data_IF_579669539001
#
_entry.id   IF_579669539001
#
_cell.length_a   1.000
_cell.length_b   1.000
_cell.length_c   1.000
_cell.angle_alpha   90.00
_cell.angle_beta   90.00
_cell.angle_gamma   90.00
#
_symmetry.space_group_name_H-M   'P 1'
#
loop_
_entity.id
_entity.type
_entity.pdbx_description
1 polymer ?
#
# COMPACT_ATOMS: atom_id res chain seq x y z
N UNK A 1 -48.47 60.94 -32.21
CA UNK A 1 -48.88 60.64 -31.09
C UNK A 1 -47.53 61.18 -30.14
N UNK A 2 -47.91 62.07 -29.07
CA UNK A 2 -46.92 62.46 -28.08
C UNK A 2 -46.84 61.42 -27.36
N UNK A 3 -45.24 61.34 -26.06
CA UNK A 3 -45.84 60.75 -25.18
C UNK A 3 -44.10 61.28 -24.25
N UNK A 4 -43.59 62.11 -23.75
CA UNK A 4 -42.67 62.65 -23.36
C UNK A 4 -42.94 61.56 -21.89
N UNK A 5 -41.24 61.14 -21.73
CA UNK A 5 -40.87 60.66 -20.11
C UNK A 5 -39.78 61.14 -20.37
N UNK A 6 -39.82 61.93 -18.33
CA UNK A 6 -38.72 62.78 -18.52
C UNK A 6 -37.31 62.34 -17.83
N UNK A 7 -36.63 62.87 -18.05
CA UNK A 7 -34.92 62.67 -17.49
C UNK A 7 -35.12 63.27 -15.86
N UNK A 8 -34.82 62.39 -15.03
CA UNK A 8 -34.56 62.40 -13.65
C UNK A 8 -33.37 61.90 -13.09
N UNK A 9 -32.70 63.09 -12.95
CA UNK A 9 -31.52 63.33 -12.79
C UNK A 9 -31.32 63.27 -10.90
N UNK A 10 -30.77 61.21 -10.66
CA UNK A 10 -31.05 61.44 -9.38
C UNK A 10 -29.67 61.31 -9.36
N UNK A 11 -29.03 62.37 -8.41
CA UNK A 11 -28.05 62.40 -8.06
C UNK A 11 -27.53 61.71 -6.72
N UNK A 12 -26.66 60.13 -6.79
CA UNK A 12 -26.91 59.21 -5.77
C UNK A 12 -25.51 59.51 -5.56
N UNK A 13 -24.86 60.70 -4.05
CA UNK A 13 -24.10 60.50 -3.29
C UNK A 13 -23.29 59.67 -3.03
N UNK A 14 -22.53 59.47 -3.41
CA UNK A 14 -21.05 58.32 -3.32
C UNK A 14 -21.07 58.66 -1.97
N UNK A 15 -21.21 57.88 -1.01
CA UNK A 15 -20.79 58.07 0.18
C UNK A 15 -19.54 56.58 0.31
N UNK A 16 -18.58 57.24 0.14
CA UNK A 16 -17.31 56.23 0.69
C UNK A 16 -17.52 55.99 1.94
N UNK A 17 -17.83 55.51 2.63
CA UNK A 17 -17.40 54.40 4.07
C UNK A 17 -16.41 53.62 3.34
N UNK A 18 -15.20 54.13 3.12
CA UNK A 18 -14.58 53.05 3.40
C UNK A 18 -13.78 52.77 5.09
N UNK A 19 -15.16 51.76 4.95
CA UNK A 19 -15.29 51.15 6.43
C UNK A 19 -13.96 50.11 5.90
N UNK A 20 -12.90 50.33 6.66
CA UNK A 20 -11.54 49.59 6.60
C UNK A 20 -11.87 48.01 7.27
N UNK A 21 -12.66 47.11 6.68
CA UNK A 21 -13.09 46.13 7.11
C UNK A 21 -11.40 45.48 7.36
N UNK A 22 -11.38 45.57 8.06
CA UNK A 22 -10.23 44.27 8.93
C UNK A 22 -10.17 43.19 8.34
N UNK A 23 -9.91 42.95 6.96
CA UNK A 23 -10.13 41.35 6.36
C UNK A 23 -9.66 40.52 7.37
N UNK A 24 -10.54 39.51 8.45
CA UNK A 24 -10.16 38.99 9.40
C UNK A 24 -9.14 37.86 8.89
N UNK A 25 -8.34 37.69 9.43
CA UNK A 25 -6.70 37.12 8.67
C UNK A 25 -7.45 35.45 9.37
N UNK A 26 -8.18 34.40 8.14
CA UNK A 26 -8.71 33.52 8.54
C UNK A 26 -7.43 32.07 8.48
N UNK A 27 -7.32 31.31 9.10
CA UNK A 27 -6.71 30.28 9.89
C UNK A 27 -5.70 29.48 8.16
N UNK A 28 -6.23 29.93 7.21
CA UNK A 28 -5.57 30.09 5.70
C UNK A 28 -4.59 30.51 5.53
N UNK A 29 -3.83 32.21 6.29
CA UNK A 29 -2.96 32.96 6.26
C UNK A 29 -1.94 32.42 7.56
N UNK A 30 -2.20 31.49 8.31
CA UNK A 30 -0.80 31.17 9.28
C UNK A 30 -0.09 30.74 8.49
N UNK A 31 1.43 30.71 9.31
CA UNK A 31 2.44 29.98 8.83
C UNK A 31 2.11 27.94 8.87
N UNK A 32 3.25 28.16 7.95
CA UNK A 32 2.89 26.53 7.09
C UNK A 32 3.54 25.75 9.15
N UNK A 33 4.57 25.98 9.57
CA UNK A 33 4.87 25.70 10.66
C UNK A 33 3.31 25.42 11.68
N UNK A 34 2.29 26.41 12.12
CA UNK A 34 1.58 26.53 12.84
C UNK A 34 0.70 25.56 11.81
N UNK A 35 0.31 25.53 10.64
CA UNK A 35 -0.39 24.35 10.52
C UNK A 35 -0.33 22.92 10.45
N UNK A 36 1.16 22.96 10.48
CA UNK A 36 1.80 21.44 11.03
C UNK A 36 1.66 20.89 12.45
N UNK A 37 1.37 22.26 13.44
CA UNK A 37 1.64 21.43 14.47
C UNK A 37 0.27 21.67 14.92
N UNK A 38 -1.03 21.87 14.24
CA UNK A 38 -2.63 21.98 14.46
C UNK A 38 -2.77 20.57 14.04
N UNK A 39 -2.22 20.34 12.54
CA UNK A 39 -2.36 19.29 11.93
C UNK A 39 -2.02 17.53 13.04
N UNK A 40 -0.68 18.21 13.93
CA UNK A 40 -0.39 17.16 14.86
C UNK A 40 -1.05 17.01 16.19
N UNK A 41 -1.54 18.29 16.48
CA UNK A 41 -2.32 18.31 17.92
C UNK A 41 -3.59 18.04 17.56
N UNK A 42 -4.38 18.37 16.84
CA UNK A 42 -5.65 17.56 16.35
C UNK A 42 -6.04 16.52 16.34
N UNK A 43 -4.89 16.41 15.21
CA UNK A 43 -4.60 14.83 15.06
C UNK A 43 -6.14 14.31 14.52
N UNK A 44 -6.57 15.15 13.19
CA UNK A 44 -7.65 14.90 12.58
C UNK A 44 -8.26 14.90 11.34
N UNK A 45 -8.34 13.71 10.85
CA UNK A 45 -8.33 13.41 9.01
C UNK A 45 -8.92 14.34 8.66
N UNK A 46 -10.17 14.93 8.59
CA UNK A 46 -10.57 15.74 8.03
C UNK A 46 -9.89 17.12 7.95
N UNK A 47 -8.72 17.58 8.64
CA UNK A 47 -7.77 18.82 8.50
C UNK A 47 -7.59 18.92 7.03
N UNK A 48 -6.44 17.90 6.64
CA UNK A 48 -6.78 17.66 5.14
C UNK A 48 -6.97 18.20 3.62
N UNK A 49 -8.22 17.51 4.04
CA UNK A 49 -9.60 17.40 3.09
C UNK A 49 -9.96 19.07 3.02
N UNK A 50 -10.32 19.74 4.31
CA UNK A 50 -11.03 21.19 4.75
C UNK A 50 -10.89 22.15 3.01
N UNK A 51 -9.73 21.90 3.10
CA UNK A 51 -9.41 23.42 1.66
C UNK A 51 -7.87 22.53 0.98
N UNK A 52 -7.84 22.67 -0.06
CA UNK A 52 -6.62 22.44 -1.18
C UNK A 52 -5.30 23.56 -0.56
N UNK A 53 -5.05 24.21 0.25
CA UNK A 53 -4.03 24.75 0.94
C UNK A 53 -3.35 24.24 2.18
N UNK A 54 -4.47 24.03 3.18
CA UNK A 54 -4.26 22.49 3.97
C UNK A 54 -3.80 21.41 3.59
N UNK A 55 -4.39 20.86 2.42
CA UNK A 55 -3.82 19.49 1.70
C UNK A 55 -2.31 20.24 1.01
N UNK A 56 -2.01 20.79 0.61
CA UNK A 56 -0.49 20.96 0.23
C UNK A 56 0.26 21.46 1.28
N UNK A 57 -0.19 22.28 2.23
CA UNK A 57 0.64 21.94 3.57
C UNK A 57 0.82 21.19 4.00
N UNK A 58 0.08 19.89 4.46
CA UNK A 58 0.32 18.91 5.06
C UNK A 58 0.82 17.77 4.14
N UNK A 59 0.81 17.56 2.57
CA UNK A 59 1.44 16.73 1.68
C UNK A 59 3.18 17.53 1.81
N UNK A 60 3.31 18.95 1.94
CA UNK A 60 4.40 19.42 1.76
C UNK A 60 5.43 19.60 3.56
N UNK A 61 4.70 18.67 4.38
CA UNK A 61 4.95 18.51 5.73
C UNK A 61 5.96 17.52 5.46
N UNK A 62 7.12 17.77 6.52
CA UNK A 62 8.32 16.96 6.96
C UNK A 62 7.87 15.87 7.48
N UNK A 63 9.11 14.73 6.92
CA UNK A 63 8.85 13.61 7.30
C UNK A 63 8.79 12.99 8.70
N UNK A 64 8.88 14.28 9.65
CA UNK A 64 8.97 13.76 11.31
C UNK A 64 7.49 14.68 11.95
N UNK A 65 6.97 15.68 10.95
CA UNK A 65 5.58 16.03 11.28
C UNK A 65 4.77 15.01 10.97
N UNK A 66 4.97 14.30 9.65
CA UNK A 66 3.79 13.18 9.04
C UNK A 66 4.09 12.72 10.54
N UNK A 67 5.13 11.53 10.28
CA UNK A 67 5.35 10.62 11.97
C UNK A 67 4.99 11.04 13.25
N UNK A 68 4.94 11.60 13.28
CA UNK A 68 4.32 12.35 14.70
C UNK A 68 2.67 12.29 14.56
N UNK A 69 2.57 12.95 14.04
CA UNK A 69 0.77 12.60 13.06
C UNK A 69 0.05 11.42 13.03
N UNK A 70 1.22 10.36 12.39
CA UNK A 70 0.64 8.76 11.94
C UNK A 70 0.59 8.82 13.72
N UNK A 71 1.26 8.46 14.44
CA UNK A 71 1.85 7.88 15.24
C UNK A 71 0.78 8.18 17.03
N UNK A 72 -0.06 9.70 16.67
CA UNK A 72 -0.97 10.45 17.51
C UNK A 72 -2.12 9.67 17.26
N UNK A 73 -2.37 9.78 15.47
CA UNK A 73 -3.41 8.65 15.42
C UNK A 73 -3.64 7.34 15.19
N UNK A 74 -2.81 6.52 15.47
CA UNK A 74 -3.00 4.95 15.91
C UNK A 74 -3.16 4.87 16.87
N UNK A 75 -2.48 5.75 18.30
CA UNK A 75 -2.96 5.86 19.45
C UNK A 75 -4.22 5.94 19.40
N UNK A 76 -5.10 7.24 18.99
CA UNK A 76 -5.92 7.46 19.62
C UNK A 76 -6.97 6.54 19.06
N UNK A 77 -6.99 5.93 17.63
CA UNK A 77 -7.34 5.04 17.35
C UNK A 77 -7.97 3.81 18.08
N UNK A 78 -6.41 3.32 18.22
CA UNK A 78 -6.30 2.10 19.33
C UNK A 78 -6.92 2.38 20.39
N UNK A 79 -7.14 3.06 21.44
CA UNK A 79 -7.38 3.70 22.53
C UNK A 79 -8.79 3.57 22.21
N UNK A 80 -9.76 4.32 21.55
CA UNK A 80 -10.33 4.42 21.06
C UNK A 80 -11.42 2.52 20.94
N UNK A 81 -10.80 1.78 19.88
CA UNK A 81 -10.64 0.66 19.47
C UNK A 81 -11.14 -0.35 21.42
N UNK A 82 -9.81 -0.05 21.81
CA UNK A 82 -10.02 -0.60 23.15
C UNK A 82 -11.39 -0.52 23.78
N UNK A 83 -11.53 0.70 23.90
CA UNK A 83 -12.73 1.24 24.95
C UNK A 83 -13.93 0.73 24.24
N UNK A 84 -14.20 0.33 22.91
CA UNK A 84 -15.23 0.18 22.76
C UNK A 84 -15.03 -1.45 22.58
N UNK A 85 -14.47 -2.10 22.99
CA UNK A 85 -13.98 -3.64 22.91
C UNK A 85 -13.75 -3.61 24.27
N UNK A 86 -14.20 -3.68 25.22
CA UNK A 86 -13.60 -4.22 26.79
C UNK A 86 -13.28 -5.59 27.21
N UNK A 87 -12.46 -6.27 27.27
CA UNK A 87 -12.39 -7.35 28.03
C UNK A 87 -13.80 -7.81 29.23
N UNK A 88 -14.77 -8.64 28.68
CA UNK A 88 -15.81 -9.29 29.44
C UNK A 88 -15.65 -10.18 30.64
N UNK A 89 -14.55 -11.21 30.19
CA UNK A 89 -13.62 -12.20 31.48
C UNK A 89 -13.37 -11.66 32.20
N UNK A 90 -12.46 -10.99 31.98
CA UNK A 90 -10.97 -10.12 33.54
C UNK A 90 -11.84 -9.19 33.46
N UNK A 91 -11.71 -8.79 35.07
CA UNK A 91 -11.86 -7.54 35.61
C UNK A 91 -10.69 -6.57 35.59
N UNK A 92 -9.40 -7.34 35.82
CA UNK A 92 -8.09 -6.16 35.70
C UNK A 92 -7.61 -5.77 33.88
N UNK A 93 -8.29 -6.60 32.89
CA UNK A 93 -8.48 -6.02 31.77
C UNK A 93 -8.85 -4.72 31.76
N UNK A 94 -10.25 -4.74 32.11
CA UNK A 94 -11.32 -3.38 32.54
C UNK A 94 -10.49 -2.46 32.98
N UNK A 95 -10.16 -2.42 33.92
CA UNK A 95 -9.13 -1.26 34.74
C UNK A 95 -8.16 -0.85 34.27
N UNK A 96 -7.11 -2.37 33.42
CA UNK A 96 -5.77 -1.65 32.82
C UNK A 96 -6.39 -0.96 31.77
N UNK A 97 -7.72 -0.82 31.28
CA UNK A 97 -8.33 -0.04 29.74
C UNK A 97 -8.89 1.11 30.09
N UNK A 98 -9.84 1.40 31.51
CA UNK A 98 -9.96 2.64 31.92
C UNK A 98 -9.32 3.42 32.61
N UNK A 99 -7.73 3.03 32.63
CA UNK A 99 -6.71 3.30 33.37
C UNK A 99 -5.76 4.37 32.06
N UNK A 100 -5.61 3.86 31.21
CA UNK A 100 -5.54 4.02 29.94
C UNK A 100 -5.89 5.04 29.50
N UNK A 101 -7.25 4.77 29.03
CA UNK A 101 -8.43 6.17 28.85
C UNK A 101 -8.26 7.27 29.43
N UNK A 102 -8.42 7.28 30.74
CA UNK A 102 -8.43 8.18 31.57
C UNK A 102 -7.11 9.18 31.71
N UNK A 103 -5.82 8.31 31.65
CA UNK A 103 -4.43 8.66 31.12
C UNK A 103 -4.40 9.54 30.07
N UNK A 104 -4.75 9.05 29.05
CA UNK A 104 -5.00 9.65 27.67
C UNK A 104 -5.62 10.99 27.72
N UNK A 105 -6.71 11.12 28.30
CA UNK A 105 -7.61 12.22 28.10
C UNK A 105 -7.17 13.42 29.04
N UNK A 106 -6.29 13.01 29.97
CA UNK A 106 -5.73 14.03 30.95
C UNK A 106 -4.22 14.28 30.10
N UNK A 107 -4.50 13.90 29.03
CA UNK A 107 -2.93 14.45 28.14
C UNK A 107 -1.46 14.00 28.64
N UNK A 108 -1.47 13.17 29.57
CA UNK A 108 -0.67 12.02 29.79
C UNK A 108 -0.14 11.08 29.01
N UNK A 109 1.39 11.20 28.71
CA UNK A 109 2.24 10.24 28.02
C UNK A 109 1.57 8.57 27.90
N UNK A 110 1.73 7.56 26.91
CA UNK A 110 0.89 6.51 26.38
C UNK A 110 2.17 5.45 26.91
N UNK A 111 3.13 6.05 27.47
CA UNK A 111 4.07 5.20 28.17
C UNK A 111 3.82 4.37 29.26
N UNK A 112 3.26 4.11 29.76
CA UNK A 112 2.61 3.36 30.70
C UNK A 112 1.27 2.34 30.79
N UNK A 113 1.00 2.07 29.33
CA UNK A 113 0.15 0.91 28.71
C UNK A 113 0.54 -0.19 29.11
N UNK A 114 -0.16 -0.68 30.24
CA UNK A 114 0.17 -2.40 30.96
C UNK A 114 -0.70 -3.38 30.25
N UNK A 115 -0.16 -3.50 28.90
CA UNK A 115 -0.81 -4.74 27.83
C UNK A 115 -0.75 -6.04 28.65
N UNK A 116 -2.08 -6.59 28.60
CA UNK A 116 -2.78 -7.95 28.92
C UNK A 116 -2.90 -8.71 27.87
N UNK A 117 -2.82 -9.95 28.41
CA UNK A 117 -2.84 -11.03 26.83
C UNK A 117 -4.41 -10.87 26.37
N UNK A 118 -5.15 -10.33 26.95
CA UNK A 118 -6.62 -10.37 26.09
C UNK A 118 -6.58 -8.83 25.18
N UNK A 119 -5.39 -8.35 25.41
CA UNK A 119 -5.25 -6.92 24.57
C UNK A 119 -4.47 -7.46 23.35
N UNK A 120 -3.50 -8.43 23.78
CA UNK A 120 -2.65 -9.05 22.77
C UNK A 120 -3.32 -9.81 21.71
N UNK A 121 -3.89 -10.93 21.99
CA UNK A 121 -4.99 -11.52 21.33
C UNK A 121 -6.06 -10.14 20.65
N UNK A 122 -6.47 -9.47 21.16
CA UNK A 122 -7.27 -8.37 20.20
C UNK A 122 -6.42 -7.67 19.20
N UNK A 123 -5.32 -7.38 19.68
CA UNK A 123 -4.46 -6.44 18.46
C UNK A 123 -3.71 -7.57 17.38
N UNK A 124 -3.65 -9.45 17.60
CA UNK A 124 -3.53 -9.75 16.80
C UNK A 124 -5.20 -10.44 15.92
N UNK A 125 -6.30 -10.79 16.84
CA UNK A 125 -7.34 -11.05 15.75
C UNK A 125 -7.75 -9.84 14.90
N UNK A 126 -7.77 -8.40 14.85
CA UNK A 126 -7.50 -6.97 14.44
C UNK A 126 -6.38 -6.84 13.70
N UNK A 127 -5.62 -7.17 13.73
CA UNK A 127 -4.60 -6.78 12.75
C UNK A 127 -4.05 -5.03 13.23
N UNK A 128 -4.26 -4.78 14.64
CA UNK A 128 -4.11 -3.41 14.81
C UNK A 128 -2.31 -2.84 15.01
N UNK A 129 -1.84 -3.67 14.39
CA UNK A 129 -0.36 -3.42 14.42
C UNK A 129 0.03 -1.46 14.09
N UNK A 130 0.92 -1.24 14.11
CA UNK A 130 1.05 0.07 14.23
C UNK A 130 1.95 0.55 12.72
N UNK A 131 2.58 -0.66 12.17
CA UNK A 131 3.35 -0.94 11.07
C UNK A 131 1.78 -0.54 10.03
N UNK A 132 0.75 -1.80 10.09
CA UNK A 132 -0.42 -1.63 8.93
C UNK A 132 -1.29 -0.49 8.71
N UNK A 133 -1.41 0.37 10.25
CA UNK A 133 -2.33 1.02 10.49
C UNK A 133 -1.40 2.50 9.31
N UNK A 134 0.12 2.56 9.87
CA UNK A 134 0.66 3.71 9.37
C UNK A 134 1.22 3.21 7.48
N UNK A 135 0.81 2.27 7.19
CA UNK A 135 0.88 2.20 5.75
C UNK A 135 -0.16 2.63 5.10
N UNK A 136 -1.09 1.97 5.69
CA UNK A 136 -2.70 1.71 4.98
C UNK A 136 -2.96 4.13 4.95
N UNK A 137 -2.20 5.05 5.64
CA UNK A 137 -2.13 5.77 5.37
C UNK A 137 -1.41 5.87 3.99
N UNK A 138 -2.16 7.47 3.04
CA UNK A 138 -2.17 7.46 2.02
C UNK A 138 -0.75 8.61 2.61
N UNK A 139 0.12 9.17 3.59
CA UNK A 139 1.08 9.78 3.25
C UNK A 139 2.41 9.14 3.63
N UNK A 140 2.23 7.73 4.22
CA UNK A 140 3.51 7.08 4.83
C UNK A 140 3.94 7.10 3.40
N UNK A 141 5.53 7.32 4.09
CA UNK A 141 6.87 6.75 2.78
C UNK A 141 7.68 6.39 3.73
N UNK A 142 8.36 5.77 3.65
CA UNK A 142 9.72 4.71 4.44
C UNK A 142 10.60 5.57 5.33
N UNK A 143 10.47 6.96 4.99
CA UNK A 143 11.22 7.77 6.26
C UNK A 143 10.38 7.46 7.66
N UNK A 144 9.26 7.91 6.79
CA UNK A 144 8.07 8.19 7.90
C UNK A 144 7.56 7.04 8.48
N UNK A 145 7.38 5.92 8.06
CA UNK A 145 7.16 4.54 8.55
C UNK A 145 8.98 4.14 9.71
N UNK A 146 9.69 4.15 9.12
CA UNK A 146 10.81 4.21 10.48
C UNK A 146 10.92 4.98 11.35
N UNK A 147 10.33 6.51 11.16
CA UNK A 147 10.27 7.16 12.32
C UNK A 147 8.82 6.50 13.85
N UNK A 148 8.09 6.45 12.89
CA UNK A 148 6.99 6.39 13.22
C UNK A 148 7.53 4.70 14.32
N UNK A 149 7.94 3.69 14.04
CA UNK A 149 8.43 2.37 14.32
C UNK A 149 9.43 2.63 15.78
N UNK A 150 10.16 3.64 14.99
CA UNK A 150 11.14 4.16 16.38
C UNK A 150 10.58 4.78 17.23
N UNK A 151 9.56 5.64 16.92
CA UNK A 151 8.83 6.00 18.51
C UNK A 151 8.04 5.33 18.91
N UNK A 152 7.33 3.82 18.29
CA UNK A 152 6.51 3.13 18.85
C UNK A 152 7.33 2.55 19.54
N UNK A 153 8.71 1.77 19.44
CA UNK A 153 9.38 1.21 20.04
C UNK A 153 10.34 2.30 21.34
N UNK A 154 10.37 3.40 21.21
CA UNK A 154 10.67 3.89 22.48
C UNK A 154 9.43 3.85 23.68
N UNK A 155 8.16 3.95 22.85
CA UNK A 155 6.90 4.81 23.77
C UNK A 155 6.01 3.66 24.49
N UNK A 156 6.25 2.31 23.64
CA UNK A 156 5.45 1.16 23.69
C UNK A 156 5.98 -0.06 24.31
N UNK A 157 5.29 -1.00 25.34
CA UNK A 157 5.52 -2.42 25.24
C UNK A 157 6.38 -2.93 24.19
N UNK A 158 7.18 -3.88 24.35
CA UNK A 158 7.85 -4.56 22.81
C UNK A 158 6.85 -5.59 22.56
N UNK A 159 5.85 -5.86 23.41
CA UNK A 159 4.93 -6.80 22.81
C UNK A 159 3.72 -6.82 22.12
N UNK A 160 3.75 -5.36 21.43
CA UNK A 160 2.44 -4.49 20.99
C UNK A 160 3.27 -4.44 19.16
N UNK A 161 4.85 -4.32 19.27
CA UNK A 161 5.70 -3.94 18.12
C UNK A 161 5.70 -5.17 17.56
N UNK A 162 5.76 -4.97 15.99
CA UNK A 162 5.84 -6.20 14.96
C UNK A 162 7.40 -6.86 15.35
N UNK A 163 7.10 -8.15 14.46
CA UNK A 163 8.54 -8.85 14.53
C UNK A 163 9.27 -7.65 13.29
N UNK A 164 10.82 -7.27 14.09
CA UNK A 164 11.37 -6.67 12.98
C UNK A 164 12.78 -7.50 12.84
N UNK A 165 12.47 -8.13 11.53
CA UNK A 165 14.27 -9.10 10.99
C UNK A 165 15.44 -8.61 11.72
N UNK A 166 15.92 -9.32 12.12
CA UNK A 166 17.09 -9.56 12.97
C UNK A 166 17.05 -9.27 14.06
N UNK A 167 16.11 -9.18 14.86
CA UNK A 167 16.50 -9.24 15.97
C UNK A 167 16.23 -10.58 17.09
N UNK A 168 17.21 -11.01 17.66
CA UNK A 168 17.57 -12.58 18.02
C UNK A 168 16.65 -13.12 18.85
N UNK A 169 16.49 -11.77 19.35
CA UNK A 169 15.09 -12.75 20.90
C UNK A 169 14.49 -13.72 20.54
N UNK A 170 14.99 -14.82 20.66
CA UNK A 170 13.82 -15.73 20.97
C UNK A 170 12.97 -15.69 21.77
N UNK A 171 11.76 -15.10 21.77
CA UNK A 171 10.25 -15.35 22.36
C UNK A 171 9.82 -15.83 21.42
N UNK A 172 9.45 -16.72 21.60
CA UNK A 172 8.34 -18.35 21.22
C UNK A 172 6.51 -17.34 21.22
N UNK A 173 6.60 -16.05 20.80
CA UNK A 173 5.12 -15.62 21.36
C UNK A 173 5.30 -15.07 19.43
N UNK A 174 4.07 -15.84 19.38
CA UNK A 174 2.90 -15.47 17.66
C UNK A 174 2.86 -13.53 17.91
N UNK A 175 4.24 -12.69 17.28
CA UNK A 175 3.74 -11.64 17.10
C UNK A 175 3.17 -11.70 15.67
N UNK A 176 2.16 -10.36 15.89
CA UNK A 176 1.45 -9.75 14.61
C UNK A 176 2.65 -9.68 13.34
N UNK A 177 2.03 -10.24 12.71
CA UNK A 177 2.72 -9.93 11.11
C UNK A 177 2.04 -8.50 10.18
N UNK A 178 2.42 -7.62 10.14
CA UNK A 178 1.95 -6.81 9.41
C UNK A 178 1.38 -6.98 8.29
N UNK A 179 0.38 -6.12 7.45
CA UNK A 179 -0.61 -6.33 6.19
C UNK A 179 0.36 -5.80 5.23
N UNK A 180 0.65 -6.11 4.20
CA UNK A 180 0.70 -5.06 3.02
C UNK A 180 -0.87 -4.31 2.53
N UNK A 181 -0.80 -3.14 2.78
CA UNK A 181 -2.00 -2.37 2.04
C UNK A 181 -2.32 -2.48 0.78
N UNK A 182 -3.22 -2.29 0.74
CA UNK A 182 -4.05 -2.70 -0.58
C UNK A 182 -3.91 -1.41 -1.72
N UNK A 183 -3.56 -0.12 -1.10
CA UNK A 183 -3.21 0.97 -2.01
C UNK A 183 -2.08 0.74 -3.22
N UNK A 184 -0.86 -0.04 -2.59
CA UNK A 184 0.55 0.16 -3.21
C UNK A 184 -0.08 -0.89 -4.52
N UNK A 185 -0.92 -1.71 -4.64
CA UNK A 185 -1.28 -2.93 -5.54
C UNK A 185 -2.24 -1.90 -6.55
N UNK A 186 -2.97 -1.07 -6.50
CA UNK A 186 -4.00 -0.68 -6.78
C UNK A 186 -3.55 0.43 -8.22
N UNK A 187 -2.07 0.66 -7.97
CA UNK A 187 -1.95 2.13 -8.82
C UNK A 187 -0.58 1.40 -9.74
N UNK A 188 -0.69 0.20 -9.86
CA UNK A 188 0.62 -0.18 -10.84
C UNK A 188 -0.05 0.20 -12.40
N UNK A 189 -0.89 0.10 -12.59
CA UNK A 189 -1.13 0.50 -14.16
C UNK A 189 -0.90 2.05 -14.70
N UNK A 190 -0.55 2.84 -13.69
CA UNK A 190 -0.82 4.26 -14.30
C UNK A 190 0.52 5.02 -14.85
N UNK A 191 1.62 4.24 -15.23
CA UNK A 191 2.58 5.15 -16.06
C UNK A 191 2.41 5.03 -16.90
N UNK A 192 2.09 3.65 -17.97
CA UNK A 192 2.61 3.43 -19.27
C UNK A 192 1.62 4.27 -20.54
N UNK A 193 0.52 4.67 -19.32
CA UNK A 193 -0.64 5.16 -20.39
C UNK A 193 -0.77 6.25 -20.41
N UNK A 194 -0.08 7.20 -20.17
CA UNK A 194 0.13 8.77 -20.28
C UNK A 194 0.84 9.19 -21.24
N UNK A 195 2.01 8.42 -22.15
CA UNK A 195 2.25 8.50 -22.97
C UNK A 195 2.15 8.41 -24.27
N UNK A 196 1.27 7.34 -24.31
CA UNK A 196 0.15 7.10 -25.58
C UNK A 196 -1.40 7.51 -26.02
N UNK A 197 -1.84 8.25 -24.27
CA UNK A 197 -3.01 8.51 -24.51
C UNK A 197 -3.61 9.93 -25.06
N UNK A 198 -2.53 10.89 -24.97
CA UNK A 198 -2.95 12.19 -25.48
C UNK A 198 -3.70 12.52 -27.16
N UNK A 199 -3.77 11.06 -27.83
CA UNK A 199 -4.90 11.48 -28.94
C UNK A 199 -6.51 10.65 -29.15
N UNK A 200 -6.56 10.42 -27.66
CA UNK A 200 -8.32 10.27 -27.47
C UNK A 200 -8.75 11.82 -27.25
N UNK A 201 -10.07 11.86 -28.09
CA UNK A 201 -10.51 13.56 -27.74
C UNK A 201 -11.41 12.99 -26.50
N UNK A 202 -11.17 13.69 -24.86
CA UNK A 202 -11.55 14.12 -24.10
C UNK A 202 -12.77 14.80 -24.68
N UNK A 203 -14.06 14.14 -24.22
CA UNK A 203 -15.32 14.75 -24.29
C UNK A 203 -15.62 15.72 -23.50
N UNK A 204 -15.57 16.74 -24.52
CA UNK A 204 -15.38 18.45 -24.17
C UNK A 204 -16.12 19.19 -23.48
N UNK A 205 -16.26 18.73 -21.67
CA UNK A 205 -17.16 19.24 -20.79
C UNK A 205 -16.78 21.05 -20.86
N UNK A 206 -17.30 22.03 -21.41
CA UNK A 206 -17.09 22.91 -21.57
C UNK A 206 -17.28 23.69 -20.46
N UNK A 207 -15.74 23.92 -19.66
CA UNK A 207 -15.20 24.80 -18.85
C UNK A 207 -14.65 26.22 -19.03
N UNK A 208 -15.22 27.05 -18.88
CA UNK A 208 -14.78 28.76 -18.36
C UNK A 208 -13.49 28.90 -18.43
N UNK A 209 -12.87 29.60 -19.65
CA UNK A 209 -11.27 30.40 -19.42
C UNK A 209 -11.10 31.21 -18.31
N UNK A 210 -10.25 30.78 -17.81
CA UNK A 210 -9.60 32.05 -16.96
C UNK A 210 -7.88 31.62 -16.73
N UNK A 211 -7.58 32.66 -17.12
CA UNK A 211 -5.90 32.79 -17.41
C UNK A 211 -5.21 33.34 -16.39
N UNK A 212 -4.47 32.42 -15.53
CA UNK A 212 -3.24 33.27 -14.49
C UNK A 212 -2.13 32.52 -15.38
N UNK A 213 -0.95 32.69 -15.66
CA UNK A 213 0.38 32.61 -15.59
C UNK A 213 0.79 32.46 -14.03
N UNK A 214 1.61 31.83 -13.47
CA UNK A 214 2.74 31.68 -12.67
C UNK A 214 3.69 30.70 -12.44
N UNK A 215 4.63 30.52 -12.69
CA UNK A 215 5.99 30.32 -12.57
C UNK A 215 6.26 29.32 -11.41
N UNK A 216 6.93 28.26 -11.60
CA UNK A 216 7.49 27.26 -10.37
C UNK A 216 8.69 27.48 -10.91
N UNK A 217 9.61 27.31 -9.18
CA UNK A 217 10.99 27.72 -9.28
C UNK A 217 11.08 25.95 -8.00
N UNK A 218 11.63 25.25 -8.84
CA UNK A 218 12.42 23.86 -8.12
C UNK A 218 13.47 24.31 -7.54
N UNK A 219 13.21 24.43 -5.66
CA UNK A 219 14.28 24.29 -4.91
C UNK A 219 14.71 22.58 -5.12
N UNK A 220 15.67 22.47 -4.81
CA UNK A 220 16.29 20.99 -4.44
C UNK A 220 16.92 20.92 -3.34
N UNK A 221 15.74 19.89 -2.55
CA UNK A 221 16.34 19.79 -0.73
C UNK A 221 17.80 18.76 -0.87
N UNK A 222 18.60 19.52 -0.09
CA UNK A 222 19.99 18.81 -0.30
C UNK A 222 19.07 17.04 0.60
N UNK A 223 20.19 16.17 0.57
CA UNK A 223 19.92 15.10 1.22
C UNK A 223 21.30 14.86 2.06
N UNK A 224 20.90 14.67 3.42
CA UNK A 224 21.78 14.44 4.54
C UNK A 224 22.13 13.00 4.35
N UNK A 225 23.32 12.66 4.56
CA UNK A 225 23.97 11.45 4.38
C UNK A 225 24.36 10.96 5.81
N UNK A 226 23.12 9.77 5.95
CA UNK A 226 23.29 8.89 7.38
C UNK A 226 24.07 7.62 7.04
N UNK A 227 25.47 7.83 8.51
CA UNK A 227 26.85 7.01 8.48
C UNK A 227 25.60 5.27 8.76
N UNK A 228 26.79 4.43 8.35
CA UNK A 228 26.53 2.97 8.80
C UNK A 228 27.11 2.49 9.40
N UNK A 229 25.91 2.05 10.40
CA UNK A 229 26.81 1.10 11.79
C UNK A 229 27.74 -0.02 11.54
N UNK A 230 28.71 -0.39 12.48
CA UNK A 230 29.05 -1.60 11.86
C UNK A 230 28.67 -2.97 12.70
N UNK A 231 28.42 -3.91 12.01
CA UNK A 231 27.69 -5.14 11.99
C UNK A 231 27.34 -5.45 11.02
N UNK A 232 27.79 -6.69 10.06
CA UNK A 232 27.45 -6.72 8.66
C UNK A 232 26.04 -8.02 8.55
N UNK A 233 25.37 -7.06 8.56
CA UNK A 233 24.19 -6.87 7.71
C UNK A 233 23.91 -6.06 6.59
N UNK A 234 23.34 -7.02 5.63
CA UNK A 234 23.63 -6.36 4.48
C UNK A 234 22.62 -5.23 4.43
N UNK A 235 23.12 -4.07 3.36
CA UNK A 235 22.37 -2.84 3.82
C UNK A 235 21.10 -3.29 2.75
N UNK A 236 19.80 -2.08 3.17
CA UNK A 236 18.64 -2.52 2.38
C UNK A 236 18.62 -2.16 1.19
N UNK A 237 19.74 -1.66 0.80
CA UNK A 237 19.90 -1.23 -0.67
C UNK A 237 20.91 -2.30 -1.38
N UNK A 238 21.65 -2.76 -1.01
CA UNK A 238 21.92 -4.24 -1.64
C UNK A 238 21.06 -5.92 -1.77
N UNK A 239 19.53 -5.61 -0.50
CA UNK A 239 19.30 -6.97 -0.68
C UNK A 239 17.87 -6.18 -1.54
N UNK A 240 17.74 -5.12 -1.87
CA UNK A 240 16.84 -4.02 -3.13
C UNK A 240 17.37 -4.58 -3.85
N UNK A 241 18.57 -4.54 -4.48
CA UNK A 241 19.39 -4.37 -5.98
C UNK A 241 19.51 -6.27 -6.47
N UNK A 242 19.52 -6.93 -5.06
CA UNK A 242 19.71 -8.48 -4.97
C UNK A 242 17.96 -8.89 -5.80
N UNK A 243 16.91 -8.80 -5.30
CA UNK A 243 15.48 -8.69 -5.07
C UNK A 243 15.40 -8.42 -6.56
N UNK A 244 15.42 -7.14 -6.61
CA UNK A 244 15.22 -6.44 -7.87
C UNK A 244 15.90 -7.48 -9.31
N UNK A 245 17.21 -7.59 -9.13
CA UNK A 245 17.97 -8.20 -10.19
C UNK A 245 17.52 -9.77 -10.03
N UNK A 246 17.18 -10.52 -9.34
CA UNK A 246 16.28 -11.82 -9.13
C UNK A 246 14.56 -11.97 -9.47
N UNK A 247 14.26 -10.92 -9.37
CA UNK A 247 12.86 -10.52 -10.26
C UNK A 247 13.15 -10.20 -12.11
N UNK A 248 14.02 -9.93 -12.42
CA UNK A 248 14.39 -9.52 -14.00
C UNK A 248 14.82 -10.42 -14.92
N UNK A 249 14.74 -11.74 -14.48
CA UNK A 249 14.99 -12.47 -15.10
C UNK A 249 14.12 -13.06 -15.45
N UNK A 250 13.54 -13.74 -16.69
CA UNK A 250 12.78 -14.30 -17.14
C UNK A 250 13.12 -15.82 -16.93
N UNK A 251 12.16 -16.72 -16.42
CA UNK A 251 12.55 -17.95 -15.64
C UNK A 251 13.03 -18.68 -16.84
N UNK A 252 12.29 -19.21 -17.65
CA UNK A 252 12.43 -19.94 -19.25
C UNK A 252 11.95 -19.43 -20.54
N UNK A 253 12.84 -18.48 -21.47
CA UNK A 253 12.63 -18.01 -22.59
C UNK A 253 12.47 -19.34 -22.96
N UNK A 254 11.53 -20.14 -23.49
CA UNK A 254 11.65 -21.60 -24.56
C UNK A 254 12.38 -21.55 -26.00
N UNK A 255 12.85 -20.83 -26.46
CA UNK A 255 14.02 -20.65 -27.28
C UNK A 255 15.10 -19.08 -26.54
N UNK A 256 16.39 -19.81 -26.72
CA UNK A 256 17.80 -18.83 -26.32
C UNK A 256 17.64 -18.18 -27.88
N UNK A 257 17.06 -18.29 -29.43
CA UNK A 257 16.70 -18.07 -30.23
C UNK A 257 15.79 -16.85 -30.50
N UNK A 258 14.79 -16.07 -29.53
CA UNK A 258 14.19 -14.87 -29.67
C UNK A 258 14.57 -13.84 -28.75
N UNK A 259 15.55 -13.06 -29.78
CA UNK A 259 16.63 -11.97 -28.84
C UNK A 259 15.54 -10.93 -28.36
N UNK A 260 14.19 -10.69 -27.69
CA UNK A 260 13.70 -9.62 -27.15
C UNK A 260 13.40 -9.94 -25.48
N UNK A 261 13.80 -9.50 -24.82
CA UNK A 261 12.89 -9.42 -23.74
C UNK A 261 12.07 -8.69 -23.55
N UNK A 262 10.63 -9.75 -23.46
CA UNK A 262 9.66 -8.56 -23.25
C UNK A 262 9.42 -8.78 -22.29
N UNK A 263 8.66 -6.97 -22.01
CA UNK A 263 8.67 -6.09 -20.51
C UNK A 263 8.24 -7.20 -19.96
N UNK A 264 8.26 -7.36 -18.78
CA UNK A 264 7.91 -8.22 -17.30
C UNK A 264 6.68 -7.35 -16.90
N UNK A 265 5.75 -6.84 -17.28
CA UNK A 265 4.68 -6.15 -17.32
C UNK A 265 5.16 -4.68 -16.60
N UNK A 266 3.69 -4.03 -15.89
CA UNK A 266 4.04 -3.17 -15.34
C UNK A 266 4.83 -3.04 -13.89
N UNK A 267 5.68 -2.25 -13.58
CA UNK A 267 6.29 -1.55 -12.73
C UNK A 267 5.67 -1.29 -11.64
N UNK A 268 5.60 -0.76 -10.18
CA UNK A 268 4.80 0.03 -9.27
C UNK A 268 6.08 1.33 -9.32
N UNK A 269 5.32 2.33 -9.14
CA UNK A 269 6.49 3.12 -8.67
C UNK A 269 7.66 3.06 -7.85
N UNK A 270 8.30 3.88 -7.60
CA UNK A 270 10.13 3.13 -7.33
C UNK A 270 9.59 3.38 -5.65
N UNK A 271 8.69 4.65 -5.33
CA UNK A 271 8.40 4.40 -3.85
C UNK A 271 7.61 3.48 -3.33
N UNK A 272 6.83 3.67 -4.20
CA UNK A 272 5.79 2.02 -3.82
C UNK A 272 6.14 0.55 -3.41
N UNK A 273 7.33 0.41 -4.75
CA UNK A 273 7.94 -0.82 -4.97
C UNK A 273 9.14 -0.84 -3.70
N UNK A 274 9.95 0.49 -2.87
CA UNK A 274 10.33 0.92 -2.05
C UNK A 274 9.58 0.11 -0.56
N UNK A 275 8.29 0.84 -0.48
CA UNK A 275 7.30 0.75 0.74
C UNK A 275 6.89 -0.97 0.88
N UNK A 276 6.57 -1.71 -0.61
CA UNK A 276 6.64 -3.22 -0.31
C UNK A 276 7.86 -3.78 0.02
N UNK A 277 9.20 -3.56 -0.67
CA UNK A 277 10.02 -4.08 -0.03
C UNK A 277 10.76 -4.03 1.22
N UNK A 278 10.22 -2.67 2.05
CA UNK A 278 10.76 -2.45 3.07
C UNK A 278 9.50 -3.50 4.20
N UNK A 279 8.28 -3.21 4.00
CA UNK A 279 7.48 -4.12 4.70
C UNK A 279 7.77 -5.65 4.78
N UNK A 280 8.73 -6.21 2.84
CA UNK A 280 8.68 -7.51 3.15
C UNK A 280 9.67 -7.75 4.01
N UNK A 281 10.69 -6.98 3.98
CA UNK A 281 12.07 -7.09 4.18
C UNK A 281 12.35 -7.49 5.64
N UNK A 282 11.62 -5.40 6.31
CA UNK A 282 11.89 -5.05 7.38
C UNK A 282 11.21 -5.53 8.43
N UNK A 283 9.88 -5.62 7.94
CA UNK A 283 9.04 -5.68 9.53
C UNK A 283 8.15 -7.26 8.59
N UNK A 284 8.80 -8.06 7.99
CA UNK A 284 8.27 -9.36 7.84
C UNK A 284 6.62 -9.50 7.99
N UNK A 285 6.21 -8.95 6.57
CA UNK A 285 4.63 -8.70 6.48
C UNK A 285 4.71 -9.19 5.52
N UNK A 286 2.97 -10.04 6.07
CA UNK A 286 2.82 -10.93 5.07
C UNK A 286 1.84 -11.12 3.80
N UNK A 287 2.87 -11.69 3.01
CA UNK A 287 2.79 -11.66 1.86
C UNK A 287 1.09 -12.17 0.68
N UNK A 288 0.33 -12.70 1.89
CA UNK A 288 -0.99 -13.39 1.44
C UNK A 288 -1.75 -12.34 2.64
N UNK A 289 -1.22 -11.24 2.15
CA UNK A 289 -2.28 -10.51 3.54
C UNK A 289 -3.68 -10.44 2.85
N UNK A 290 -4.66 -9.76 3.58
CA UNK A 290 -5.78 -9.78 2.94
C UNK A 290 -6.68 -10.84 1.82
N UNK A 291 -6.05 -12.18 2.27
CA UNK A 291 -6.89 -13.12 1.72
C UNK A 291 -5.69 -13.31 0.23
N UNK A 292 -5.06 -13.10 -0.14
CA UNK A 292 -4.23 -13.10 -1.18
C UNK A 292 -4.10 -12.10 -2.45
N UNK A 293 -4.69 -10.84 -1.69
CA UNK A 293 -5.16 -9.57 -2.59
C UNK A 293 -3.66 -9.20 -3.09
N UNK A 294 -2.86 -8.64 -2.54
CA UNK A 294 -1.40 -8.55 -3.19
C UNK A 294 -1.17 -9.43 -4.43
N UNK A 295 -1.22 -10.24 -4.39
CA UNK A 295 -0.75 -11.44 -5.51
C UNK A 295 -1.97 -11.57 -6.72
N UNK A 296 -2.87 -11.84 -6.24
CA UNK A 296 -4.35 -11.64 -7.38
C UNK A 296 -3.96 -10.14 -7.80
N UNK A 297 -3.76 -8.95 -7.56
CA UNK A 297 -3.51 -7.55 -8.08
C UNK A 297 -2.41 -7.77 -8.66
N UNK A 298 -1.71 -8.01 -8.59
CA UNK A 298 -0.24 -8.50 -9.67
C UNK A 298 -0.30 -9.30 -10.37
N UNK A 299 -1.11 -10.11 -10.60
CA UNK A 299 -1.31 -11.00 -11.89
C UNK A 299 -2.20 -10.38 -12.38
N UNK A 300 -3.63 -9.39 -12.11
CA UNK A 300 -4.39 -8.93 -13.22
C UNK A 300 -3.56 -8.01 -13.60
N UNK A 301 -2.90 -6.96 -12.92
CA UNK A 301 -2.05 -6.06 -13.44
C UNK A 301 -0.62 -6.72 -14.71
N UNK A 302 -0.67 -8.05 -14.56
CA UNK A 302 0.34 -8.82 -15.71
C UNK A 302 2.08 -8.90 -14.84
N UNK A 303 1.41 -8.10 -13.78
CA UNK A 303 3.34 -7.56 -13.14
C UNK A 303 3.98 -9.05 -12.65
N UNK A 304 4.84 -9.50 -13.64
CA UNK A 304 5.55 -10.40 -13.42
C UNK A 304 6.61 -10.81 -12.53
N UNK A 305 6.81 -9.72 -12.12
CA UNK A 305 8.55 -9.31 -11.03
C UNK A 305 7.60 -9.05 -10.04
N UNK A 306 6.43 -8.31 -9.40
CA UNK A 306 5.75 -8.37 -8.37
C UNK A 306 5.02 -9.56 -8.04
N UNK A 307 4.86 -10.53 -8.57
CA UNK A 307 4.27 -11.57 -8.38
C UNK A 307 4.74 -12.76 -8.00
N UNK A 308 6.20 -12.80 -8.68
CA UNK A 308 7.41 -13.09 -8.49
C UNK A 308 7.95 -12.95 -6.88
N UNK A 309 8.06 -11.87 -6.71
CA UNK A 309 8.03 -10.82 -5.74
C UNK A 309 7.52 -11.47 -4.48
N UNK A 310 6.48 -11.31 -4.57
CA UNK A 310 5.30 -12.02 -3.28
C UNK A 310 5.44 -13.36 -3.11
N UNK A 311 5.46 -14.61 -4.42
CA UNK A 311 5.69 -15.96 -4.16
C UNK A 311 7.02 -16.00 -3.40
N UNK A 312 8.14 -15.52 -3.59
CA UNK A 312 9.41 -15.42 -3.17
C UNK A 312 9.40 -15.10 -1.38
N UNK A 313 8.09 -14.57 -1.19
CA UNK A 313 7.90 -13.84 0.39
C UNK A 313 7.01 -14.64 0.61
N UNK A 314 7.11 -16.00 0.30
CA UNK A 314 5.89 -16.81 0.95
C UNK A 314 4.27 -16.48 0.80
N UNK A 315 3.88 -15.94 -0.19
CA UNK A 315 2.21 -15.65 -0.87
C UNK A 315 1.86 -16.73 -1.32
N UNK A 316 0.62 -17.15 -0.77
CA UNK A 316 0.24 -18.45 -0.94
C UNK A 316 -0.69 -18.14 -2.18
N UNK A 317 -0.60 -18.67 -3.52
CA UNK A 317 -1.38 -19.05 -4.77
C UNK A 317 -2.34 -19.30 -4.67
N UNK A 318 -3.09 -20.63 -3.60
CA UNK A 318 -4.25 -21.03 -2.96
C UNK A 318 -5.36 -19.79 -2.16
N UNK A 319 -4.85 -19.06 -2.08
CA UNK A 319 -5.79 -17.78 -1.70
C UNK A 319 -7.23 -17.44 -2.43
N UNK A 320 -8.41 -17.49 -1.74
CA UNK A 320 -9.74 -17.32 -2.32
C UNK A 320 -9.56 -18.34 -3.79
N UNK A 321 -9.69 -20.03 -3.05
CA UNK A 321 -9.71 -20.75 -4.11
C UNK A 321 -8.88 -20.66 -5.47
N UNK A 322 -8.21 -19.94 -5.33
CA UNK A 322 -6.91 -20.22 -6.40
C UNK A 322 -7.39 -18.57 -7.09
N UNK A 323 -7.91 -17.53 -6.58
CA UNK A 323 -8.29 -16.46 -6.98
C UNK A 323 -6.93 -16.25 -8.02
N UNK A 324 -5.81 -15.91 -7.90
CA UNK A 324 -4.79 -15.47 -8.72
C UNK A 324 -4.14 -16.25 -10.18
N UNK A 325 -5.01 -17.52 -10.10
CA UNK A 325 -4.59 -18.42 -11.19
C UNK A 325 -5.82 -18.03 -12.01
N UNK A 326 -7.38 -18.02 -11.46
CA UNK A 326 -8.52 -17.70 -12.29
C UNK A 326 -7.78 -16.54 -13.19
N UNK A 327 -7.25 -15.52 -12.59
CA UNK A 327 -7.09 -14.06 -13.33
C UNK A 327 -5.89 -14.50 -14.40
N UNK A 328 -4.95 -14.98 -13.89
CA UNK A 328 -4.01 -15.54 -15.28
C UNK A 328 -4.92 -15.90 -16.14
N UNK A 329 -5.44 -17.08 -15.96
CA UNK A 329 -6.16 -18.31 -16.77
C UNK A 329 -7.08 -16.98 -17.75
N UNK A 330 -7.93 -16.24 -17.07
CA UNK A 330 -8.74 -14.69 -18.21
C UNK A 330 -8.01 -14.20 -18.78
N UNK A 331 -6.75 -14.07 -18.28
CA UNK A 331 -5.64 -12.43 -18.68
C UNK A 331 -5.02 -13.19 -20.26
N UNK A 332 -4.89 -14.77 -20.27
CA UNK A 332 -4.49 -15.23 -20.88
C UNK A 332 -2.76 -15.34 -20.45
N UNK A 333 -2.61 -15.10 -19.44
CA UNK A 333 -0.89 -15.09 -18.84
C UNK A 333 -0.36 -16.50 -18.54
N UNK A 334 0.26 -17.02 -19.60
CA UNK A 334 0.81 -18.74 -19.36
C UNK A 334 2.26 -18.82 -18.36
N UNK A 335 3.30 -17.18 -18.47
CA UNK A 335 3.59 -17.25 -17.46
C UNK A 335 3.76 -17.18 -16.29
N UNK A 336 2.91 -16.60 -15.93
CA UNK A 336 2.27 -16.16 -14.54
C UNK A 336 1.94 -17.63 -13.98
N UNK A 337 0.63 -17.56 -14.73
CA UNK A 337 0.06 -19.03 -14.50
C UNK A 337 1.05 -20.42 -14.21
N UNK A 338 2.57 -20.58 -14.83
CA UNK A 338 3.28 -21.81 -14.81
C UNK A 338 4.37 -21.33 -13.22
N UNK A 339 4.46 -19.81 -13.01
CA UNK A 339 5.45 -19.17 -11.90
C UNK A 339 4.25 -19.09 -10.56
N UNK A 340 3.08 -19.24 -11.14
CA UNK A 340 1.98 -19.42 -9.60
C UNK A 340 1.86 -21.23 -9.33
N UNK A 341 2.06 -21.86 -10.27
CA UNK A 341 2.12 -23.43 -10.59
C UNK A 341 3.37 -23.84 -10.18
N UNK A 342 4.57 -23.76 -10.51
CA UNK A 342 6.22 -24.10 -10.63
C UNK A 342 6.48 -23.37 -9.33
N UNK A 343 5.74 -22.24 -8.66
CA UNK A 343 6.91 -21.45 -7.60
C UNK A 343 7.97 -20.78 -8.03
N UNK A 344 8.06 -19.47 -7.60
CA UNK A 344 9.54 -19.09 -8.16
C UNK A 344 10.96 -19.69 -8.00
N UNK A 345 11.92 -19.74 -8.66
CA UNK A 345 12.85 -20.33 -9.39
C UNK A 345 14.20 -19.20 -8.87
N UNK A 346 14.96 -20.59 -7.98
CA UNK A 346 16.31 -20.15 -7.75
C UNK A 346 17.87 -20.33 -8.80
N UNK A 347 17.99 -19.72 -9.25
CA UNK A 347 19.26 -19.76 -9.77
C UNK A 347 19.81 -20.47 -8.86
N UNK A 348 20.67 -21.54 -8.55
CA UNK A 348 21.79 -22.00 -7.82
C UNK A 348 22.49 -21.02 -6.40
N UNK A 349 22.84 -19.96 -7.47
CA UNK A 349 24.04 -18.90 -7.17
C UNK A 349 22.66 -17.63 -6.09
N UNK A 350 21.09 -17.92 -5.60
CA UNK A 350 20.39 -16.96 -4.85
C UNK A 350 20.04 -17.60 -4.04
N UNK A 351 20.26 -18.96 -3.87
CA UNK A 351 19.54 -19.59 -2.67
C UNK A 351 20.74 -19.75 -1.29
N UNK A 352 22.28 -19.57 -2.02
CA UNK A 352 22.87 -19.60 -0.78
C UNK A 352 22.65 -17.87 -0.26
N UNK A 353 22.22 -17.02 -0.93
CA UNK A 353 21.88 -15.56 -0.63
C UNK A 353 20.92 -15.03 0.37
N UNK A 354 19.50 -16.10 0.29
CA UNK A 354 18.06 -15.59 0.65
C UNK A 354 17.90 -16.74 1.42
N UNK A 355 18.44 -17.46 1.44
CA UNK A 355 18.57 -18.86 2.73
C UNK A 355 18.98 -17.89 4.30
N UNK A 356 19.24 -17.10 4.03
CA UNK A 356 19.93 -16.04 4.83
C UNK A 356 18.59 -15.09 5.30
N UNK A 357 17.45 -15.26 5.18
CA UNK A 357 16.52 -14.40 4.89
C UNK A 357 15.63 -15.50 6.15
N UNK A 358 15.23 -15.36 7.23
CA UNK A 358 14.77 -16.26 8.24
C UNK A 358 13.21 -16.68 7.86
N UNK A 359 12.27 -15.95 6.68
CA UNK A 359 10.82 -16.12 6.42
C UNK A 359 11.03 -16.75 5.39
N UNK A 360 11.98 -17.25 4.31
CA UNK A 360 11.90 -18.18 3.35
C UNK A 360 11.25 -19.47 3.45
N UNK A 361 9.47 -19.38 3.65
CA UNK A 361 8.67 -20.26 3.68
C UNK A 361 8.50 -20.79 2.29
N UNK A 362 8.88 -21.62 1.32
CA UNK A 362 8.28 -22.32 0.32
C UNK A 362 7.04 -22.34 0.18
N UNK A 363 6.51 -21.11 -0.85
CA UNK A 363 5.38 -21.35 -1.13
C UNK A 363 4.13 -22.43 -1.17
N UNK A 364 3.15 -22.72 -0.87
CA UNK A 364 2.50 -24.19 -1.02
C UNK A 364 2.02 -24.25 -2.75
N UNK A 365 2.56 -25.07 -3.69
CA UNK A 365 2.55 -24.78 -4.90
C UNK A 365 0.95 -24.89 -5.40
N UNK A 366 0.30 -24.40 -6.46
CA UNK A 366 -1.24 -24.66 -6.77
C UNK A 366 -0.97 -25.85 -7.97
N UNK A 367 -1.90 -26.50 -7.65
CA UNK A 367 -2.23 -27.70 -8.40
C UNK A 367 -3.26 -26.97 -9.12
N UNK A 368 -3.47 -27.51 -9.96
CA UNK A 368 -4.59 -26.89 -11.36
C UNK A 368 -5.61 -28.56 -10.84
N UNK A 369 -7.09 -28.06 -11.49
CA UNK A 369 -8.08 -28.81 -11.05
C UNK A 369 -8.73 -28.42 -12.55
N UNK A 370 -9.98 -29.63 -12.48
CA UNK A 370 -10.98 -29.21 -13.51
C UNK A 370 -11.48 -27.67 -13.90
N UNK A 371 -12.02 -27.21 -12.65
CA UNK A 371 -12.18 -25.89 -12.77
C UNK A 371 -11.93 -25.28 -13.77
N UNK A 372 -10.56 -24.83 -13.53
CA UNK A 372 -8.97 -24.30 -13.93
C UNK A 372 -9.05 -24.22 -15.77
N UNK A 373 -9.28 -25.92 -15.41
CA UNK A 373 -9.08 -26.06 -17.42
C UNK A 373 -10.30 -25.80 -18.01
N UNK A 374 -11.55 -25.51 -17.17
CA UNK A 374 -12.95 -25.60 -18.00
C UNK A 374 -13.27 -23.78 -18.04
N UNK A 375 -12.38 -22.95 -16.89
CA UNK A 375 -12.46 -21.81 -17.09
C UNK A 375 -11.33 -21.09 -18.64
N UNK A 376 -10.10 -21.56 -18.28
CA UNK A 376 -9.67 -22.14 -20.11
C UNK A 376 -9.99 -21.79 -21.63
N UNK A 377 -10.95 -23.18 -20.90
CA UNK A 377 -11.51 -23.29 -22.63
C UNK A 377 -12.74 -22.32 -22.85
N UNK A 378 -13.52 -21.58 -21.97
CA UNK A 378 -14.29 -20.81 -21.64
C UNK A 378 -13.98 -19.61 -21.87
N UNK A 379 -12.68 -19.29 -21.66
CA UNK A 379 -11.90 -17.89 -21.95
C UNK A 379 -11.10 -17.72 -23.27
N UNK A 380 -11.42 -19.30 -24.01
CA UNK A 380 -10.68 -19.31 -25.78
C UNK A 380 -9.09 -19.28 -25.39
N UNK A 381 -7.92 -19.75 -24.33
CA UNK A 381 -7.22 -19.44 -24.44
C UNK A 381 -6.57 -21.00 -24.06
N UNK A 382 -6.25 -21.12 -25.93
CA UNK A 382 -6.12 -22.54 -26.22
C UNK A 382 -4.83 -23.17 -25.54
N UNK A 383 -3.65 -22.10 -25.98
CA UNK A 383 -2.23 -22.37 -25.11
C UNK A 383 -2.48 -22.61 -23.40
N UNK A 384 -3.01 -22.10 -22.83
CA UNK A 384 -3.57 -22.35 -21.76
C UNK A 384 -3.97 -23.55 -21.24
N UNK A 385 -5.42 -24.06 -22.29
CA UNK A 385 -5.76 -25.28 -22.20
C UNK A 385 -4.99 -26.54 -22.65
N UNK A 386 -3.94 -26.30 -23.59
CA UNK A 386 -2.96 -27.10 -23.81
C UNK A 386 -1.98 -27.43 -22.64
N UNK A 387 -1.25 -26.37 -21.73
CA UNK A 387 -0.54 -26.51 -20.17
C UNK A 387 -1.09 -27.39 -19.46
N UNK A 388 -2.52 -27.09 -19.34
CA UNK A 388 -2.94 -27.43 -18.44
C UNK A 388 -3.55 -28.83 -18.45
N UNK A 389 -3.96 -29.05 -19.66
CA UNK A 389 -4.14 -30.56 -19.92
C UNK A 389 -3.29 -30.86 -20.18
N UNK A 390 -1.84 -31.28 -20.97
CA UNK A 390 -0.96 -31.72 -20.93
C UNK A 390 0.03 -31.93 -20.33
N UNK A 391 0.64 -30.22 -19.98
CA UNK A 391 1.51 -30.66 -18.62
C UNK A 391 1.33 -30.67 -17.42
N UNK A 392 -0.24 -30.72 -16.94
CA UNK A 392 -0.63 -30.50 -15.71
C UNK A 392 -1.58 -31.62 -15.44
N UNK A 393 -1.24 -32.94 -16.62
CA UNK A 393 -2.20 -33.84 -16.85
C UNK A 393 -3.51 -33.94 -16.29
N UNK A 394 -4.46 -32.92 -16.39
CA UNK A 394 -5.62 -32.23 -15.76
C UNK A 394 -6.04 -32.82 -16.80
N UNK A 395 -7.07 -34.55 -16.68
CA UNK A 395 -8.10 -34.97 -17.82
C UNK A 395 -9.41 -34.16 -18.31
N UNK A 396 -9.49 -33.78 -19.50
CA UNK A 396 -11.34 -32.89 -19.70
C UNK A 396 -12.08 -34.15 -19.18
N UNK A 397 -13.26 -33.54 -18.72
CA UNK A 397 -14.73 -34.46 -18.27
C UNK A 397 -15.14 -34.26 -19.43
N UNK A 398 -16.10 -34.96 -20.00
CA UNK A 398 -17.53 -34.52 -20.80
C UNK A 398 -17.95 -33.29 -20.86
N UNK A 399 -17.95 -32.47 -19.82
CA UNK A 399 -18.19 -31.23 -19.94
C UNK A 399 -17.43 -30.15 -20.90
N UNK A 400 -16.41 -30.76 -20.55
CA UNK A 400 -15.26 -29.73 -20.89
C UNK A 400 -15.18 -30.24 -22.83
N UNK A 401 -15.06 -31.60 -22.97
CA UNK A 401 -14.95 -31.72 -24.42
C UNK A 401 -16.35 -31.14 -24.96
N UNK A 402 -17.59 -31.28 -24.49
CA UNK A 402 -18.84 -30.29 -25.63
C UNK A 402 -18.65 -29.43 -25.60
N UNK A 403 -17.98 -28.24 -24.26
CA UNK A 403 -17.29 -27.34 -24.59
C UNK A 403 -16.59 -26.99 -25.49
N UNK A 404 -15.69 -27.56 -25.78
CA UNK A 404 -14.25 -27.49 -27.09
C UNK A 404 -15.04 -27.59 -28.16
N UNK A 405 -16.00 -28.44 -28.17
CA UNK A 405 -16.44 -29.38 -29.20
C UNK A 405 -17.58 -27.52 -30.20
N UNK A 406 -18.46 -27.05 -29.26
CA UNK A 406 -19.15 -25.82 -29.38
C UNK A 406 -18.47 -24.84 -29.53
N UNK A 407 -17.26 -24.50 -29.45
CA UNK A 407 -16.45 -23.08 -29.29
C UNK A 407 -15.23 -23.42 -30.50
N UNK A 408 -15.58 -24.86 -31.19
CA UNK A 408 -14.49 -24.78 -32.46
C UNK A 408 -15.49 -24.81 -33.54
N UNK A 409 -16.73 -25.35 -33.44
CA UNK A 409 -17.93 -24.97 -34.78
C UNK A 409 -18.28 -23.57 -34.84
#
# INVERSE_FOLDING_TARGET
MNADRGSNSSNSSNNNNSSSSSNAVGIQHLPVEVLHQILVLSRSSSFPVVCRHFRQACQNATYLVKADYVFGRWVDFFVDFIAQHPCRLHKACKKSVNRLVASIEQGRDATCMDVTDCVLALIRSKHLDIVTFAVEMGICTVQVLDRVVSMAMALLPKCVLPHIAGSHTVCDVSLTTPQLPKRLFRRIDQLDTDASEQSRPRKRRRRRNGTDEDTSSHLAAREEHDEPLPGSTRSLAQLKELVWSATKVPPYTWNESDPVSKPMGPVPSAEDFDMILTLLVKYAADASSHQGYPLAMSVHHRAFSLAHLLLLFGAHPRCKDGLAAQIAIRNGSQDILHLLVTGPHFDNFMEDELSVLPWFIPGGMLRLDQTHLRLAIQCRQWDLVDYIWHEQEVSPDMACLRLIERLRS
#
